data_IF_253589390259
#
_entry.id   IF_253589390259
#
_cell.length_a   1.000
_cell.length_b   1.000
_cell.length_c   1.000
_cell.angle_alpha   90.00
_cell.angle_beta   90.00
_cell.angle_gamma   90.00
#
_symmetry.space_group_name_H-M   'P 1'
#
loop_
_entity.id
_entity.type
_entity.pdbx_description
1 polymer ?
#
# COMPACT_ATOMS: atom_id res chain seq x y z
N UNK A 1 10.54 0.84 5.52
CA UNK A 1 9.59 -0.25 5.10
C UNK A 1 8.56 -0.01 3.73
N UNK A 2 8.86 -1.02 2.89
CA UNK A 2 8.14 -1.28 1.07
C UNK A 2 7.52 -2.29 1.06
N UNK A 3 7.10 -2.03 -0.26
CA UNK A 3 6.43 -3.09 -0.60
C UNK A 3 7.43 -3.81 -1.73
N UNK A 4 7.26 -5.63 -0.99
CA UNK A 4 8.20 -6.38 -1.85
C UNK A 4 8.00 -6.54 -3.51
N UNK A 5 9.41 -6.64 -3.70
CA UNK A 5 9.64 -5.84 -5.20
C UNK A 5 9.10 -6.93 -6.06
N UNK A 6 8.51 -8.13 -5.80
CA UNK A 6 7.81 -8.66 -6.57
C UNK A 6 6.05 -8.41 -6.60
N UNK A 7 5.48 -7.15 -6.00
CA UNK A 7 4.61 -6.72 -6.21
C UNK A 7 4.35 -5.62 -7.24
N UNK A 8 3.45 -6.06 -8.37
CA UNK A 8 3.02 -4.92 -9.37
C UNK A 8 1.47 -4.30 -9.12
N UNK A 9 1.50 -2.60 -9.29
CA UNK A 9 0.63 -2.29 -9.81
C UNK A 9 0.08 -1.99 -11.15
N UNK A 10 -1.71 -2.03 -10.73
CA UNK A 10 -2.35 -2.27 -12.17
C UNK A 10 -3.37 -1.46 -12.39
N UNK A 11 -4.02 -1.15 -13.13
CA UNK A 11 -5.64 -0.36 -12.99
C UNK A 11 -5.96 -0.83 -14.50
N UNK A 12 -7.74 -1.26 -14.39
CA UNK A 12 -8.29 -1.49 -15.31
C UNK A 12 -9.69 -1.02 -15.03
N UNK A 13 -10.40 -0.69 -16.16
CA UNK A 13 -11.52 0.31 -16.03
C UNK A 13 -11.38 0.93 -14.83
N UNK A 14 -10.26 1.80 -14.51
CA UNK A 14 -10.76 2.61 -13.21
C UNK A 14 -10.78 2.23 -11.87
N UNK A 15 -10.61 0.83 -11.69
CA UNK A 15 -10.15 -0.17 -11.03
C UNK A 15 -9.06 -0.21 -10.23
N UNK A 16 -8.05 -0.01 -9.35
CA UNK A 16 -6.83 0.08 -9.00
C UNK A 16 -6.80 -1.50 -8.15
N UNK A 17 -5.43 -2.06 -8.59
CA UNK A 17 -5.48 -3.32 -7.58
C UNK A 17 -3.64 -3.56 -7.77
N UNK A 18 -3.36 -4.82 -7.00
CA UNK A 18 -1.80 -5.08 -6.17
C UNK A 18 -1.72 -6.30 -6.66
N UNK A 19 -0.97 -7.14 -7.89
CA UNK A 19 -0.84 -8.66 -8.17
C UNK A 19 0.61 -8.57 -7.36
N UNK A 20 0.86 -10.16 -7.11
CA UNK A 20 2.28 -10.45 -6.71
C UNK A 20 2.43 -11.32 -7.98
N UNK A 21 3.73 -11.33 -8.42
CA UNK A 21 4.26 -11.29 -9.39
C UNK A 21 5.83 -12.61 -8.82
N UNK A 22 6.54 -13.24 -9.65
CA UNK A 22 8.17 -13.76 -9.53
C UNK A 22 7.50 -14.83 -9.08
N UNK A 23 8.64 -14.75 -7.53
CA UNK A 23 8.61 -15.40 -6.61
C UNK A 23 7.42 -15.81 -5.40
N UNK A 24 6.65 -14.56 -5.20
CA UNK A 24 5.29 -14.21 -4.29
C UNK A 24 4.47 -14.69 -4.70
N UNK A 25 4.22 -14.81 -6.16
CA UNK A 25 3.44 -15.37 -6.62
C UNK A 25 3.23 -17.22 -6.22
N UNK A 26 3.86 -17.77 -5.60
CA UNK A 26 4.39 -19.41 -5.37
C UNK A 26 3.52 -19.44 -4.05
N UNK A 27 3.21 -18.26 -3.29
CA UNK A 27 3.05 -18.23 -1.30
C UNK A 27 1.47 -17.27 -1.74
N UNK A 28 1.36 -16.38 -2.16
CA UNK A 28 0.67 -15.52 -2.47
C UNK A 28 -0.32 -15.45 -3.54
N UNK A 29 -1.39 -16.38 -3.63
CA UNK A 29 -2.22 -16.64 -5.26
C UNK A 29 -3.59 -15.27 -4.75
N UNK A 30 -3.80 -14.17 -5.49
CA UNK A 30 -4.40 -13.05 -5.36
C UNK A 30 -4.31 -12.19 -6.04
N UNK A 31 -5.08 -11.20 -6.17
CA UNK A 31 -5.20 -9.59 -6.25
C UNK A 31 -6.01 -8.76 -5.48
N UNK A 32 -4.97 -7.71 -5.09
CA UNK A 32 -5.54 -6.79 -3.96
C UNK A 32 -6.21 -5.93 -5.06
N UNK A 33 -7.36 -5.53 -4.27
CA UNK A 33 -8.45 -4.32 -4.54
C UNK A 33 -7.91 -3.69 -3.96
N UNK A 34 -7.18 -2.42 -4.52
CA UNK A 34 -6.90 -1.18 -4.10
C UNK A 34 -8.28 0.21 -4.22
N UNK A 35 -8.78 0.59 -3.19
CA UNK A 35 -9.55 1.65 -3.45
C UNK A 35 -8.06 3.16 -3.51
N UNK A 36 -8.61 4.16 -3.57
CA UNK A 36 -7.91 5.05 -4.27
C UNK A 36 -6.69 5.32 -2.85
N UNK A 37 -7.20 5.54 -2.00
CA UNK A 37 -6.41 5.81 -0.68
C UNK A 37 -5.07 4.80 -0.05
N UNK A 38 -6.16 3.16 -0.40
CA UNK A 38 -4.96 2.31 -0.70
C UNK A 38 -4.04 2.37 -1.62
N UNK A 39 -4.53 2.26 -2.85
CA UNK A 39 -3.52 2.39 -3.97
C UNK A 39 -2.44 3.68 -4.02
N UNK A 40 -2.88 5.18 -3.41
CA UNK A 40 -1.70 6.23 -3.10
C UNK A 40 -0.98 5.68 -2.09
N UNK A 41 -1.00 4.87 -0.99
CA UNK A 41 0.23 4.11 -0.24
C UNK A 41 0.91 2.99 -0.67
N UNK A 42 0.22 2.15 -1.43
CA UNK A 42 0.73 1.44 -2.21
C UNK A 42 1.71 1.60 -3.59
N UNK A 43 1.84 3.22 -3.90
CA UNK A 43 2.41 3.22 -4.87
C UNK A 43 3.32 4.40 -3.71
N UNK A 44 3.56 4.95 -3.08
CA UNK A 44 4.19 5.54 -1.88
C UNK A 44 5.21 4.63 -1.36
N UNK A 45 4.92 3.29 -1.26
CA UNK A 45 5.94 1.97 -0.71
C UNK A 45 6.18 1.34 -1.96
N UNK A 46 5.97 1.69 -2.97
CA UNK A 46 7.17 1.45 -4.32
C UNK A 46 8.91 2.10 -3.95
N UNK A 47 8.93 2.86 -2.73
CA UNK A 47 10.38 3.09 -2.14
C UNK A 47 10.52 2.99 -1.04
N UNK A 48 11.37 2.97 -0.56
CA UNK A 48 11.62 3.33 1.05
C UNK A 48 10.94 4.35 1.39
N UNK A 49 9.78 3.74 2.75
CA UNK A 49 9.60 4.88 3.39
C UNK A 49 9.48 4.56 4.63
N UNK A 50 9.17 5.86 5.76
CA UNK A 50 8.60 5.68 7.13
C UNK A 50 7.12 5.72 7.22
N UNK A 51 6.40 5.12 8.42
CA UNK A 51 5.12 5.89 8.57
C UNK A 51 4.74 6.85 8.74
N UNK A 52 5.53 7.92 9.23
CA UNK A 52 5.53 9.49 9.10
C UNK A 52 5.48 10.59 8.21
N UNK A 53 6.78 9.61 7.18
CA UNK A 53 6.67 10.27 5.66
C UNK A 53 5.29 9.99 4.35
N UNK A 54 4.59 8.80 5.16
CA UNK A 54 3.35 8.27 4.42
C UNK A 54 2.35 9.39 4.97
N UNK A 55 2.11 9.31 6.49
CA UNK A 55 1.18 10.17 7.04
C UNK A 55 0.93 12.12 6.48
N UNK A 56 2.42 11.64 6.30
CA UNK A 56 2.43 13.51 5.54
C UNK A 56 2.20 13.58 4.21
N UNK A 57 2.20 12.91 3.32
CA UNK A 57 2.03 12.55 1.59
C UNK A 57 0.14 12.44 1.88
N UNK A 58 -0.17 11.87 3.07
CA UNK A 58 -1.72 12.11 3.11
C UNK A 58 -2.36 13.10 3.38
N UNK A 59 -1.77 13.89 4.37
CA UNK A 59 -2.30 15.09 4.84
C UNK A 59 -2.08 16.15 3.56
N UNK A 60 -0.97 16.07 3.08
CA UNK A 60 -0.76 16.86 1.79
C UNK A 60 -1.97 16.92 0.52
N UNK A 61 -2.59 15.51 0.33
CA UNK A 61 -3.78 15.06 -0.48
C UNK A 61 -4.88 14.92 0.11
N UNK A 62 -5.44 14.81 1.22
CA UNK A 62 -6.39 14.65 1.87
C UNK A 62 -7.02 16.02 3.14
N UNK A 63 -7.62 16.33 2.86
CA UNK A 63 -7.98 17.67 3.84
C UNK A 63 -9.06 16.39 5.35
N UNK A 64 -8.06 16.05 6.11
CA UNK A 64 -8.51 15.03 7.41
C UNK A 64 -7.91 15.47 8.92
N UNK A 65 -8.07 15.27 9.73
CA UNK A 65 -7.31 15.50 10.81
C UNK A 65 -6.03 14.29 11.30
N UNK A 66 -5.14 14.93 11.82
CA UNK A 66 -3.37 13.53 11.46
C UNK A 66 -4.00 12.48 12.13
N UNK A 67 -4.32 12.37 13.47
CA UNK A 67 -5.21 11.18 14.15
C UNK A 67 -5.75 10.29 13.18
N UNK A 68 -6.53 10.83 12.34
CA UNK A 68 -7.36 9.60 11.45
C UNK A 68 -6.91 9.17 10.44
N UNK A 69 -5.99 10.15 9.71
CA UNK A 69 -4.97 9.79 8.63
C UNK A 69 -4.35 8.85 9.38
N UNK A 70 -3.85 8.77 10.40
CA UNK A 70 -2.38 8.13 10.93
C UNK A 70 -2.87 6.28 10.94
N UNK A 71 -4.29 6.66 11.83
CA UNK A 71 -5.27 5.52 12.27
C UNK A 71 -5.19 5.04 10.72
N UNK A 72 -5.45 5.36 9.65
CA UNK A 72 -5.78 4.89 8.72
C UNK A 72 -4.63 4.43 7.66
N UNK A 73 -3.77 5.44 7.95
CA UNK A 73 -2.25 4.68 7.60
C UNK A 73 -1.68 3.58 7.81
N UNK A 74 -2.20 3.80 9.70
CA UNK A 74 -1.25 2.02 10.16
C UNK A 74 -2.53 0.78 9.85
N UNK A 75 -3.78 1.21 9.79
CA UNK A 75 -4.45 -0.46 8.86
C UNK A 75 -4.00 -1.16 7.98
N UNK A 76 -3.65 0.23 7.01
CA UNK A 76 -3.45 -0.19 5.40
C UNK A 76 -1.92 -0.96 5.84
N UNK A 77 -0.95 -0.24 6.66
CA UNK A 77 0.23 -1.18 6.89
C UNK A 77 0.41 -2.08 7.09
N UNK A 78 -0.39 -2.71 8.33
CA UNK A 78 -0.65 -3.89 9.14
C UNK A 78 -1.49 -5.01 8.36
N UNK A 79 -2.17 -4.32 7.20
CA UNK A 79 -3.05 -5.05 6.28
C UNK A 79 -1.57 -5.96 5.62
N UNK A 80 -0.83 -4.70 4.71
CA UNK A 80 0.47 -5.22 3.59
C UNK A 80 1.35 -6.51 4.61
N UNK A 81 1.64 -6.13 5.88
CA UNK A 81 2.66 -6.45 6.70
C UNK A 81 1.95 -8.28 6.72
N UNK A 82 0.38 -8.51 7.77
CA UNK A 82 -0.10 -9.61 7.45
C UNK A 82 -0.21 -10.38 6.23
N UNK A 83 -0.37 -9.73 5.16
CA UNK A 83 -0.45 -10.21 3.64
C UNK A 83 1.19 -10.84 3.05
N UNK A 84 2.26 -10.63 4.23
CA UNK A 84 3.09 -10.69 3.74
C UNK A 84 4.25 -9.96 2.74
N UNK A 85 3.62 -9.14 2.49
CA UNK A 85 4.02 -8.22 0.79
C UNK A 85 4.79 -6.75 1.57
N UNK A 86 5.16 -6.90 2.82
CA UNK A 86 5.67 -5.33 2.92
C UNK A 86 7.31 -6.05 3.40
N UNK A 87 8.69 -5.30 3.07
CA UNK A 87 9.47 -5.71 3.59
C UNK A 87 9.94 -4.18 4.56
N UNK A 88 10.63 -4.53 5.40
CA UNK A 88 11.16 -3.64 6.43
C UNK A 88 12.32 -3.12 6.63
#
# INVERSE_FOLDING_TARGET
MKLNKDIMLGNIDGKDFAIATGNLSKSFNGIINNNPTANYIFTLLKTEQTEDSIVAAMLKKYDAPEEVVRADVREVIETIRKAGILEE
#
